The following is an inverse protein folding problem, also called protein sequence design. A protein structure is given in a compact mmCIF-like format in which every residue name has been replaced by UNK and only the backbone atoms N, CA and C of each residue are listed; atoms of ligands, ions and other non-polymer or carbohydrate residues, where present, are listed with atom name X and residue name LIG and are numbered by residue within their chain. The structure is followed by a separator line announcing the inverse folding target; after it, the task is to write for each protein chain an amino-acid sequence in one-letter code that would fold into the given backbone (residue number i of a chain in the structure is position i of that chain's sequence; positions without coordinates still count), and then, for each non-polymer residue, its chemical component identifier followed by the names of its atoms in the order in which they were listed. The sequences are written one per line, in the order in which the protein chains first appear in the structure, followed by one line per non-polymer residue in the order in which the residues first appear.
data_IF_843923006061
#
_entry.id   IF_843923006061
#
_cell.length_a   1.000
_cell.length_b   1.000
_cell.length_c   1.000
_cell.angle_alpha   90.00
_cell.angle_beta   90.00
_cell.angle_gamma   90.00
#
_symmetry.space_group_name_H-M   'P 1'
#
loop_
_entity.id
_entity.type
_entity.pdbx_description
1 polymer ?
#
# COMPACT_ATOMS: atom_id res chain seq x y z
N UNK A 1 12.87 2.80 26.01
CA UNK A 1 12.03 2.39 24.86
C UNK A 1 11.26 3.33 24.73
N UNK A 2 10.83 4.09 23.35
CA UNK A 2 10.36 5.53 22.80
C UNK A 2 9.15 4.64 22.46
N UNK A 3 8.07 5.10 22.39
CA UNK A 3 6.58 4.79 21.88
C UNK A 3 6.40 5.20 20.55
N UNK A 4 6.30 3.98 20.19
CA UNK A 4 5.87 4.47 18.78
C UNK A 4 4.62 5.54 18.29
N UNK A 5 4.92 6.75 17.52
CA UNK A 5 3.52 7.32 17.25
C UNK A 5 3.16 7.29 15.59
N UNK A 6 1.73 7.19 15.60
CA UNK A 6 1.16 7.42 14.06
C UNK A 6 0.92 8.84 13.74
N UNK A 7 0.66 9.39 12.56
CA UNK A 7 0.51 10.48 12.14
C UNK A 7 -0.46 10.25 10.78
N UNK A 8 -1.66 10.47 10.38
CA UNK A 8 -2.28 10.12 9.48
C UNK A 8 -3.13 11.55 8.80
N UNK A 9 -2.74 11.96 7.61
CA UNK A 9 -2.74 12.95 7.25
C UNK A 9 -3.95 12.79 5.76
N UNK A 10 -4.38 13.67 5.28
CA UNK A 10 -4.71 13.33 4.10
C UNK A 10 -5.24 14.68 2.92
N UNK A 11 -5.29 14.10 1.74
CA UNK A 11 -5.13 15.34 0.72
C UNK A 11 -3.88 16.73 1.09
N UNK A 12 -3.77 17.81 0.33
CA UNK A 12 -2.97 18.64 0.50
C UNK A 12 -2.06 18.32 1.33
N UNK A 13 -2.27 17.88 2.70
CA UNK A 13 -1.40 17.75 3.80
C UNK A 13 -0.37 16.63 3.98
N UNK A 14 -1.13 15.44 3.23
CA UNK A 14 -0.48 14.32 2.72
C UNK A 14 0.73 14.09 1.58
N UNK A 15 0.06 15.18 0.62
CA UNK A 15 1.02 15.39 -0.78
C UNK A 15 2.07 15.87 -0.02
N UNK A 16 2.25 16.43 0.97
CA UNK A 16 3.30 17.43 1.42
C UNK A 16 4.19 16.27 2.23
N UNK A 17 3.62 15.35 2.71
CA UNK A 17 4.27 14.04 3.43
C UNK A 17 5.51 13.04 3.36
N UNK A 18 5.80 13.44 1.69
CA UNK A 18 6.68 12.40 0.95
C UNK A 18 8.13 12.91 1.38
N UNK A 19 8.34 13.56 1.51
CA UNK A 19 10.22 14.14 2.00
C UNK A 19 10.53 13.65 3.31
N UNK A 20 9.39 13.51 4.55
CA UNK A 20 9.27 12.95 5.09
C UNK A 20 9.91 11.31 5.52
N UNK A 21 9.03 10.55 4.52
CA UNK A 21 8.87 8.83 4.88
C UNK A 21 9.80 8.43 3.63
N UNK A 22 10.18 9.88 2.43
CA UNK A 22 11.20 8.85 1.17
C UNK A 22 12.46 8.54 2.19
N UNK A 23 13.14 8.82 3.18
CA UNK A 23 14.69 7.89 3.45
C UNK A 23 14.09 6.30 3.21
N UNK A 24 12.89 6.91 4.29
CA UNK A 24 12.67 4.80 4.87
C UNK A 24 12.06 4.08 3.54
N UNK A 25 11.16 4.96 2.82
CA UNK A 25 10.94 4.47 1.01
C UNK A 25 12.65 3.54 0.47
N UNK A 26 13.04 4.34 0.39
CA UNK A 26 14.45 3.79 -0.39
C UNK A 26 15.20 2.92 0.43
N UNK A 27 15.35 2.85 1.75
CA UNK A 27 16.26 2.21 2.28
C UNK A 27 15.34 0.64 2.27
N UNK A 28 13.98 0.52 2.52
CA UNK A 28 12.88 -0.61 2.13
C UNK A 28 13.19 -1.57 0.85
N UNK A 29 12.98 -0.41 -0.24
CA UNK A 29 12.52 -0.60 -1.67
C UNK A 29 14.20 -1.28 -2.39
N UNK A 30 15.36 -0.80 -1.69
CA UNK A 30 16.63 -1.37 -2.33
C UNK A 30 16.77 -2.53 -2.23
N UNK A 31 16.23 -3.20 -1.46
CA UNK A 31 16.13 -4.74 -0.92
C UNK A 31 15.36 -5.60 -1.52
N UNK A 32 15.63 -6.66 -1.63
CA UNK A 32 15.09 -8.09 -2.65
C UNK A 32 13.93 -7.99 -1.75
N UNK A 33 12.53 -8.16 -2.44
CA UNK A 33 12.77 -8.79 -4.15
C UNK A 33 12.15 -7.07 -5.11
N UNK A 34 12.41 -6.28 -4.50
CA UNK A 34 12.19 -4.75 -4.87
C UNK A 34 13.32 -4.50 -5.56
N UNK A 35 14.54 -4.19 -5.52
CA UNK A 35 16.03 -3.75 -5.80
C UNK A 35 15.81 -2.52 -6.53
N UNK A 36 15.28 -1.68 -5.96
CA UNK A 36 15.24 -0.48 -6.92
C UNK A 36 16.27 0.35 -6.94
N UNK A 37 15.99 0.91 -7.74
CA UNK A 37 17.58 1.89 -8.35
C UNK A 37 17.08 3.32 -8.43
N UNK A 38 18.03 4.36 -8.19
CA UNK A 38 17.78 5.90 -8.25
C UNK A 38 16.50 5.98 -9.75
N UNK A 39 16.37 5.15 -10.58
CA UNK A 39 15.15 5.90 -11.71
C UNK A 39 13.97 5.49 -11.03
N UNK A 40 13.89 4.37 -10.64
CA UNK A 40 12.56 3.70 -9.60
C UNK A 40 11.92 4.57 -9.13
N UNK A 41 13.27 4.78 -7.86
CA UNK A 41 13.15 5.64 -6.85
C UNK A 41 12.33 7.08 -7.62
N UNK A 42 12.66 7.69 -8.75
CA UNK A 42 12.33 8.86 -9.60
C UNK A 42 10.92 8.99 -9.82
N UNK A 43 10.51 7.35 -10.55
CA UNK A 43 9.49 7.20 -11.06
C UNK A 43 8.32 7.29 -9.77
N UNK A 44 8.98 6.71 -8.78
CA UNK A 44 7.87 6.73 -7.49
C UNK A 44 7.46 7.81 -7.01
N UNK A 45 8.55 8.74 -7.33
CA UNK A 45 8.26 10.40 -6.57
C UNK A 45 7.04 11.01 -7.37
N UNK A 46 7.54 10.94 -9.11
CA UNK A 46 6.05 11.17 -9.45
C UNK A 46 5.06 10.58 -9.93
N UNK A 47 4.94 9.59 -9.38
CA UNK A 47 3.90 8.57 -9.40
C UNK A 47 3.01 9.06 -7.76
N UNK A 48 3.63 9.62 -7.05
CA UNK A 48 2.85 9.90 -5.47
C UNK A 48 2.34 10.72 -5.75
N UNK A 49 3.17 12.13 -6.34
CA UNK A 49 2.01 13.33 -6.88
C UNK A 49 0.67 13.40 -6.98
N UNK A 50 0.93 12.19 -8.41
CA UNK A 50 -0.28 11.74 -9.31
C UNK A 50 -1.20 10.99 -8.04
N UNK A 51 -1.22 10.00 -7.65
CA UNK A 51 -1.98 9.65 -6.70
C UNK A 51 -2.09 10.28 -5.55
N UNK A 52 -1.37 11.00 -5.12
CA UNK A 52 -1.96 11.85 -3.59
C UNK A 52 -2.97 12.82 -3.84
N UNK A 53 -3.19 13.17 -5.25
CA UNK A 53 -4.50 13.65 -6.00
C UNK A 53 -5.90 13.50 -6.21
N UNK A 54 -5.78 11.96 -6.00
CA UNK A 54 -6.76 10.89 -6.12
C UNK A 54 -7.93 11.12 -4.84
N UNK A 55 -9.50 10.95 -4.95
CA UNK A 55 -10.30 11.14 -3.83
C UNK A 55 -9.92 10.16 -3.06
N UNK A 56 -9.76 10.42 -1.46
CA UNK A 56 -10.26 9.38 -0.34
C UNK A 56 -8.39 9.42 0.00
N UNK A 57 -7.14 9.93 -0.63
CA UNK A 57 -5.95 9.73 -0.89
C UNK A 57 -5.74 9.74 0.91
N UNK A 58 -5.09 8.86 1.72
CA UNK A 58 -4.65 9.20 2.92
C UNK A 58 -3.01 8.45 3.07
N UNK A 59 -2.79 8.95 4.18
CA UNK A 59 -0.81 8.85 4.41
C UNK A 59 -0.81 8.50 5.81
N UNK A 60 -0.28 7.79 6.54
CA UNK A 60 0.14 7.42 7.67
C UNK A 60 1.56 6.85 7.68
N UNK A 61 2.12 7.93 8.73
CA UNK A 61 3.43 7.70 8.83
C UNK A 61 3.98 7.20 10.32
N UNK A 62 4.79 6.48 11.01
CA UNK A 62 5.13 5.60 12.11
C UNK A 62 6.43 6.36 12.77
N UNK A 63 6.38 7.03 13.34
CA UNK A 63 7.66 7.35 14.06
C UNK A 63 8.33 6.58 15.60
N UNK A 64 9.68 6.46 15.28
CA UNK A 64 9.99 6.39 16.93
C UNK A 64 11.02 7.50 17.43
N UNK A 65 10.14 8.37 18.16
CA UNK A 65 10.81 9.48 18.17
C UNK A 65 10.45 10.53 17.53
N UNK A 66 11.55 10.96 17.06
CA UNK A 66 11.78 12.19 15.74
C UNK A 66 12.26 11.03 14.53
N UNK A 67 12.37 9.87 14.19
CA UNK A 67 13.08 8.79 13.31
C UNK A 67 11.44 8.44 12.53
N UNK A 68 11.69 8.45 11.11
CA UNK A 68 10.43 7.94 10.67
C UNK A 68 10.73 6.40 10.30
N UNK A 69 10.10 5.61 10.97
CA UNK A 69 10.38 4.44 11.29
C UNK A 69 9.64 3.21 9.49
N UNK A 70 8.61 3.96 9.36
CA UNK A 70 7.54 3.13 7.97
C UNK A 70 6.78 3.99 8.15
N UNK A 71 5.82 4.09 6.96
CA UNK A 71 4.52 4.48 6.62
C UNK A 71 3.63 3.44 5.81
N UNK A 72 2.43 4.13 5.71
CA UNK A 72 1.53 3.21 4.66
C UNK A 72 0.79 4.41 3.82
N UNK A 73 0.28 4.13 2.77
CA UNK A 73 -1.00 5.32 1.95
C UNK A 73 -1.69 4.52 0.62
N UNK A 74 -2.51 4.71 0.82
CA UNK A 74 -3.60 4.35 -0.20
C UNK A 74 -5.01 5.55 -0.99
N UNK A 75 -5.17 4.93 -1.60
CA UNK A 75 -6.92 5.97 -1.60
C UNK A 75 -7.82 5.21 -2.16
N UNK A 76 -9.09 5.43 -2.80
CA UNK A 76 -10.12 4.96 -3.06
C UNK A 76 -10.41 4.47 -4.55
N UNK A 77 -10.29 3.05 -5.13
CA UNK A 77 -10.57 3.14 -6.48
C UNK A 77 -11.62 3.81 -7.47
N UNK A 78 -11.16 4.77 -8.48
CA UNK A 78 -12.52 5.71 -8.79
C UNK A 78 -13.21 4.63 -9.62
N UNK A 79 -14.48 4.82 -10.59
CA UNK A 79 -15.27 4.09 -10.90
C UNK A 79 -14.11 3.85 -12.24
N UNK A 80 -13.41 4.94 -12.84
CA UNK A 80 -12.59 4.46 -13.89
C UNK A 80 -11.76 3.36 -13.73
N UNK A 81 -11.17 3.45 -12.45
CA UNK A 81 -10.00 2.48 -12.43
C UNK A 81 -9.86 1.27 -13.50
N UNK A 82 -8.28 1.09 -13.33
CA UNK A 82 -8.19 0.27 -14.38
C UNK A 82 -7.37 -1.49 -13.40
N UNK A 83 -7.52 -1.06 -12.15
CA UNK A 83 -7.42 -1.72 -10.90
C UNK A 83 -7.50 -3.79 -11.29
N UNK A 84 -8.52 -3.77 -12.00
CA UNK A 84 -8.50 -4.96 -12.21
C UNK A 84 -8.94 -5.54 -13.38
N UNK A 85 -8.20 -4.89 -14.31
CA UNK A 85 -7.70 -5.04 -15.55
C UNK A 85 -6.40 -6.25 -16.04
N UNK A 86 -5.72 -6.05 -14.29
CA UNK A 86 -4.28 -6.57 -14.86
C UNK A 86 -4.57 -7.97 -14.38
N UNK A 87 -5.76 -8.63 -14.05
CA UNK A 87 -6.53 -9.51 -13.75
C UNK A 87 -5.72 -10.86 -14.69
N UNK A 88 -4.82 -12.00 -14.71
CA UNK A 88 -4.48 -12.69 -15.75
C UNK A 88 -5.88 -13.75 -15.82
N UNK A 89 -6.89 -13.99 -14.78
CA UNK A 89 -8.21 -14.62 -15.11
C UNK A 89 -8.93 -13.55 -14.92
N UNK A 90 -10.16 -13.12 -15.56
CA UNK A 90 -11.25 -12.62 -15.82
C UNK A 90 -12.03 -12.75 -14.17
N UNK A 91 -12.22 -12.06 -13.62
CA UNK A 91 -13.44 -11.89 -12.47
C UNK A 91 -14.58 -11.47 -12.96
N UNK A 92 -16.05 -11.87 -12.06
CA UNK A 92 -16.98 -11.27 -12.39
C UNK A 92 -17.39 -10.19 -12.61
N UNK A 93 -18.41 -9.40 -13.38
CA UNK A 93 -18.27 -7.73 -14.00
C UNK A 93 -18.91 -7.33 -12.14
N UNK A 94 -19.89 -7.83 -11.72
CA UNK A 94 -20.21 -7.17 -9.97
C UNK A 94 -19.34 -7.33 -9.03
N UNK A 95 -17.85 -8.77 -9.08
CA UNK A 95 -16.80 -8.31 -8.30
C UNK A 95 -15.33 -6.82 -8.67
N UNK A 96 -15.44 -6.62 -10.14
CA UNK A 96 -14.67 -5.59 -10.19
C UNK A 96 -14.90 -4.32 -10.61
N UNK A 97 -16.55 -3.66 -10.59
CA UNK A 97 -17.05 -2.32 -11.13
C UNK A 97 -16.74 -1.72 -9.45
N UNK A 98 -16.49 -0.67 -10.03
CA UNK A 98 -15.97 0.19 -8.69
C UNK A 98 -16.74 1.46 -8.68
N UNK A 99 -17.27 1.90 -8.05
CA UNK A 99 -18.23 3.05 -7.59
C UNK A 99 -17.75 4.69 -7.28
N UNK A 100 -16.22 4.25 -6.80
CA UNK A 100 -15.17 5.57 -6.04
C UNK A 100 -15.46 5.20 -4.55
N UNK A 101 -16.55 4.91 -3.99
CA UNK A 101 -16.65 4.51 -2.66
C UNK A 101 -16.32 2.99 -1.86
N UNK A 102 -16.23 2.39 -3.12
CA UNK A 102 -16.41 0.47 -2.85
C UNK A 102 -15.28 0.16 -2.04
N UNK A 103 -13.89 0.37 -2.70
CA UNK A 103 -12.69 -0.19 -2.08
C UNK A 103 -11.82 0.45 -2.06
N UNK A 104 -10.72 0.60 -0.80
CA UNK A 104 -9.26 1.44 -1.15
C UNK A 104 -8.65 0.08 -1.27
N UNK A 105 -7.73 0.99 -2.00
CA UNK A 105 -6.52 0.35 -2.42
C UNK A 105 -5.31 0.58 -1.86
N UNK A 106 -4.23 -0.33 -0.73
CA UNK A 106 -2.90 0.11 -0.27
C UNK A 106 -2.30 -0.06 -1.46
N UNK A 107 -1.58 1.01 -1.66
CA UNK A 107 -0.43 1.17 -2.62
C UNK A 107 1.41 0.84 -1.94
N UNK A 108 1.38 1.38 -0.64
CA UNK A 108 2.26 0.80 -0.30
C UNK A 108 1.78 1.12 1.56
N UNK A 109 2.76 -0.16 1.96
CA UNK A 109 2.70 -0.41 3.37
C UNK A 109 4.39 -1.12 3.94
N UNK A 110 5.47 0.01 4.22
CA UNK A 110 6.31 -0.80 5.12
C UNK A 110 7.14 0.00 5.85
N UNK A 111 7.63 -1.17 6.77
CA UNK A 111 8.33 -0.64 7.96
C UNK A 111 10.13 -1.28 7.38
N UNK A 112 10.67 -0.04 8.05
CA UNK A 112 12.55 -0.24 7.86
C UNK A 112 12.93 -1.60 8.98
N UNK A 113 13.78 -2.49 8.45
CA UNK A 113 14.33 -3.68 9.06
C UNK A 113 14.23 -3.84 10.50
N UNK A 114 14.84 -2.60 11.23
CA UNK A 114 15.32 -2.70 12.68
C UNK A 114 13.83 -2.31 13.11
N UNK A 115 13.18 -2.26 12.97
CA UNK A 115 11.88 -2.34 13.61
C UNK A 115 10.68 -2.73 13.06
N UNK A 116 10.94 -4.01 12.31
CA UNK A 116 9.96 -5.12 11.80
C UNK A 116 9.63 -5.81 12.80
N UNK A 117 8.79 -6.40 12.80
CA UNK A 117 8.15 -7.66 14.22
C UNK A 117 7.72 -7.02 15.47
N UNK A 118 7.38 -5.78 15.82
CA UNK A 118 7.21 -5.00 16.51
C UNK A 118 6.34 -4.39 16.32
N UNK A 119 4.63 -4.52 15.67
CA UNK A 119 3.36 -3.88 15.67
C UNK A 119 3.54 -3.23 14.88
N UNK A 120 4.68 -2.44 14.31
CA UNK A 120 4.25 -0.87 13.66
C UNK A 120 3.99 -1.29 11.77
N UNK A 121 3.50 -2.63 11.39
CA UNK A 121 3.36 -2.75 10.42
C UNK A 121 1.25 -2.09 10.47
N UNK A 122 1.18 -3.41 11.67
CA UNK A 122 -0.91 -3.58 12.25
C UNK A 122 -1.02 -2.07 13.00
N UNK A 123 0.00 -1.33 13.42
CA UNK A 123 0.08 0.21 13.69
C UNK A 123 -0.96 0.96 12.49
N UNK A 124 0.05 0.80 11.55
CA UNK A 124 0.01 1.66 10.10
C UNK A 124 -1.43 1.36 9.25
N UNK A 125 -1.42 -0.23 9.83
CA UNK A 125 -2.71 -0.85 9.01
C UNK A 125 -4.17 -0.30 9.62
N UNK A 126 -4.12 -0.28 10.65
CA UNK A 126 -5.48 0.09 11.72
C UNK A 126 -5.20 1.73 11.65
N UNK A 127 -4.31 2.33 10.81
CA UNK A 127 -4.39 3.63 11.48
C UNK A 127 -4.81 3.98 9.62
N UNK A 128 -4.46 3.80 8.68
CA UNK A 128 -4.95 3.77 7.56
C UNK A 128 -6.08 3.59 7.16
N UNK A 129 -7.33 2.57 7.30
CA UNK A 129 -8.16 1.65 7.67
C UNK A 129 -9.52 2.56 8.55
N UNK A 130 -8.98 3.45 9.42
CA UNK A 130 -9.84 3.65 10.85
C UNK A 130 -10.85 4.42 10.07
N UNK A 131 -11.97 4.34 10.19
CA UNK A 131 -13.59 5.34 9.91
C UNK A 131 -12.96 5.12 8.14
N UNK A 132 -12.87 4.17 7.00
CA UNK A 132 -13.35 4.14 6.12
C UNK A 132 -14.80 3.71 5.58
N UNK A 133 -15.03 4.32 5.26
CA UNK A 133 -16.68 3.77 4.65
C UNK A 133 -16.73 3.09 2.97
N UNK A 134 -16.12 1.95 3.31
CA UNK A 134 -15.33 1.33 2.25
C UNK A 134 -16.06 -0.08 2.64
N UNK A 135 -16.49 -0.67 1.54
CA UNK A 135 -16.72 -1.95 1.55
C UNK A 135 -15.65 -3.67 1.97
N UNK A 136 -14.59 -3.04 0.80
CA UNK A 136 -13.36 -3.87 1.06
C UNK A 136 -11.58 -2.87 0.71
N UNK A 137 -10.86 -3.88 1.24
CA UNK A 137 -9.70 -3.13 1.05
C UNK A 137 -8.75 -4.18 0.17
N UNK A 138 -8.22 -3.71 -1.11
CA UNK A 138 -7.25 -4.09 -1.78
C UNK A 138 -5.43 -3.59 -1.83
N UNK A 139 -5.24 -4.73 -2.02
CA UNK A 139 -3.34 -4.60 -2.57
C UNK A 139 -2.61 -6.14 -3.04
N UNK A 140 -1.70 -5.21 -4.23
CA UNK A 140 -0.96 -5.99 -4.45
C UNK A 140 0.05 -6.62 -4.04
N UNK A 141 0.80 -7.82 -4.20
CA UNK A 141 2.05 -8.10 -3.53
C UNK A 141 3.24 -9.02 -4.85
N UNK A 142 4.37 -8.90 -4.59
CA UNK A 142 4.89 -9.43 -5.16
C UNK A 142 4.81 -11.56 -4.56
N UNK A 143 5.11 -11.86 -5.62
CA UNK A 143 4.70 -13.63 -5.38
C UNK A 143 6.69 -14.20 -4.72
N UNK A 144 7.71 -13.36 -5.14
CA UNK A 144 8.83 -13.51 -4.80
C UNK A 144 9.00 -14.49 -3.51
N UNK A 145 10.09 -15.59 -3.27
CA UNK A 145 10.03 -16.02 -1.73
C UNK A 145 10.46 -14.78 -0.52
N UNK A 146 10.91 -13.91 -1.05
CA UNK A 146 11.29 -12.40 -0.23
C UNK A 146 10.18 -11.76 0.28
N UNK A 147 9.09 -11.89 -0.26
CA UNK A 147 7.60 -11.48 0.12
C UNK A 147 7.18 -12.32 1.08
N UNK A 148 7.19 -13.72 1.28
CA UNK A 148 6.67 -14.17 2.18
C UNK A 148 6.12 -14.26 3.15
N UNK A 149 7.05 -13.49 4.32
CA UNK A 149 6.76 -12.62 5.42
C UNK A 149 5.76 -11.92 5.77
N UNK A 150 5.79 -11.14 4.35
CA UNK A 150 4.27 -9.97 4.05
C UNK A 150 3.26 -11.16 3.94
N UNK A 151 3.11 -11.71 3.00
CA UNK A 151 1.79 -12.52 2.40
C UNK A 151 1.77 -13.07 4.23
N UNK A 152 2.42 -14.02 4.97
CA UNK A 152 2.05 -14.35 6.41
C UNK A 152 0.91 -13.16 6.95
N UNK A 153 1.96 -12.08 7.22
CA UNK A 153 1.07 -11.41 7.44
C UNK A 153 -0.34 -11.10 7.12
N UNK A 154 -0.19 -10.38 6.00
CA UNK A 154 -2.00 -10.27 5.19
C UNK A 154 -2.70 -11.01 5.75
N UNK A 155 -2.43 -12.47 5.30
CA UNK A 155 -3.53 -13.22 5.22
C UNK A 155 -3.27 -13.75 6.79
N UNK A 156 -2.89 -13.26 7.80
CA UNK A 156 -3.31 -13.11 9.11
C UNK A 156 -4.05 -11.97 9.73
N UNK A 157 -4.17 -11.21 9.29
CA UNK A 157 -5.28 -9.73 8.67
C UNK A 157 -6.45 -10.24 7.76
N UNK A 158 -6.43 -11.31 7.74
CA UNK A 158 -8.09 -11.55 6.67
C UNK A 158 -7.92 -11.26 5.62
N UNK A 159 -6.90 -10.85 4.77
CA UNK A 159 -6.54 -10.75 3.25
C UNK A 159 -6.49 -12.41 2.59
N UNK A 160 -7.63 -12.36 1.48
CA UNK A 160 -7.51 -13.15 0.90
C UNK A 160 -7.31 -13.13 -0.82
N UNK A 161 -6.44 -14.44 -1.45
CA UNK A 161 -6.01 -14.13 -2.53
C UNK A 161 -7.15 -14.24 -3.57
N UNK A 162 -7.39 -13.02 -4.41
CA UNK A 162 -8.23 -13.15 -5.78
C UNK A 162 -7.79 -13.73 -7.13
N UNK A 163 -6.22 -13.51 -7.15
CA UNK A 163 -5.84 -14.01 -8.61
C UNK A 163 -4.39 -13.57 -8.93
N UNK A 164 -3.76 -13.86 -9.75
CA UNK A 164 -2.42 -13.45 -10.45
C UNK A 164 -3.41 -11.77 -10.97
N UNK A 165 -2.15 -10.91 -10.99
CA UNK A 165 -2.34 -9.23 -11.76
C UNK A 165 -0.82 -9.18 -12.14
N UNK A 166 -1.24 -8.51 -13.93
CA UNK A 166 -0.17 -8.49 -14.68
C UNK A 166 -0.40 -6.52 -15.03
N UNK A 167 -0.13 -5.73 -14.69
CA UNK A 167 -1.05 -4.34 -15.12
C UNK A 167 -0.33 -3.95 -16.22
N UNK A 168 0.36 -4.29 -16.57
CA UNK A 168 1.23 -4.31 -17.79
C UNK A 168 2.27 -5.19 -18.38
N UNK A 169 2.57 -5.64 -19.62
CA UNK A 169 3.54 -6.37 -20.33
C UNK A 169 4.85 -6.40 -19.34
N UNK A 170 5.21 -4.92 -19.08
CA UNK A 170 6.89 -5.00 -18.59
C UNK A 170 6.61 -5.28 -17.16
N UNK A 171 5.36 -4.71 -16.42
CA UNK A 171 5.26 -5.00 -14.95
C UNK A 171 5.40 -6.29 -14.20
N UNK A 172 5.73 -6.64 -13.15
CA UNK A 172 6.23 -7.84 -12.39
C UNK A 172 4.95 -8.38 -12.31
N UNK A 173 4.88 -9.41 -12.10
CA UNK A 173 3.54 -10.45 -11.38
C UNK A 173 3.58 -9.95 -9.87
N UNK A 174 2.25 -10.00 -9.69
CA UNK A 174 1.67 -9.62 -8.42
C UNK A 174 0.57 -10.69 -8.23
N UNK A 175 0.51 -10.90 -6.71
CA UNK A 175 -0.75 -11.59 -6.40
C UNK A 175 -1.81 -10.17 -5.91
N UNK A 176 -3.24 -10.54 -6.36
CA UNK A 176 -4.10 -9.38 -6.09
C UNK A 176 -4.85 -9.87 -4.53
N UNK A 177 -5.14 -9.27 -3.17
CA UNK A 177 -5.39 -9.43 -2.28
C UNK A 177 -6.44 -8.80 -1.84
N UNK A 178 -7.70 -9.50 -1.21
CA UNK A 178 -8.69 -8.30 -0.76
C UNK A 178 -8.86 -8.80 0.85
N UNK A 179 -9.18 -7.58 1.57
CA UNK A 179 -9.85 -8.03 2.60
C UNK A 179 -11.69 -7.26 2.66
N UNK A 180 -12.17 -7.77 2.55
CA UNK A 180 -13.81 -7.91 3.16
C UNK A 180 -13.73 -7.07 4.47
N UNK A 181 -14.90 -5.81 4.64
CA UNK A 181 -14.57 -5.48 5.59
C UNK A 181 -16.33 -5.33 6.22
N UNK A 182 -17.36 -5.76 5.03
CA UNK A 182 -18.70 -5.67 5.55
C UNK A 182 -18.70 -6.58 4.92
#
# INVERSE_FOLDING_TARGET
MTEVTYERSEGTEAAQGLDAFLPAHREVFVEPPYCEDPKDVAEFIELFHVQAKRPGFRLVIARDGAEVIGFAFGFQLPPETRWWKGLLKPMPEDFTEETGERTFAIIELAVRKAWRRQGTAAGLHTRLLDGLPVERVTLTMRPEPDAVPAHATYAAWGYRKVGQSRPSDESPLYEAMVLDLR
#
